data_IF_374213329998
#
_entry.id   IF_374213329998
#
_cell.length_a   1.000
_cell.length_b   1.000
_cell.length_c   1.000
_cell.angle_alpha   90.00
_cell.angle_beta   90.00
_cell.angle_gamma   90.00
#
_symmetry.space_group_name_H-M   'P 1'
#
loop_
_entity.id
_entity.type
_entity.pdbx_description
1 polymer ?
#
# COMPACT_ATOMS: atom_id res chain seq x y z
N UNK A 1 -4.45 19.16 4.54
CA UNK A 1 -4.23 17.87 3.48
C UNK A 1 -4.23 16.84 3.69
N UNK A 2 -5.34 16.44 2.81
CA UNK A 2 -5.72 15.66 2.38
C UNK A 2 -5.17 14.17 1.56
N UNK A 3 -4.20 13.31 2.17
CA UNK A 3 -3.80 12.00 1.33
C UNK A 3 -4.80 11.49 0.60
N UNK A 4 -5.10 11.10 -0.50
CA UNK A 4 -5.99 10.59 -1.42
C UNK A 4 -5.04 9.19 -1.91
N UNK A 5 -5.61 8.62 -1.74
CA UNK A 5 -5.33 6.63 -1.66
C UNK A 5 -5.56 6.27 -2.85
N UNK A 6 -4.90 6.41 -4.13
CA UNK A 6 -5.29 5.87 -5.32
C UNK A 6 -5.17 4.03 -5.17
N UNK A 7 -4.72 3.22 -4.59
CA UNK A 7 -4.99 2.14 -4.76
C UNK A 7 -6.01 0.97 -4.60
N UNK A 8 -6.17 0.01 -4.72
CA UNK A 8 -7.65 -1.31 -4.46
C UNK A 8 -7.79 -0.34 -2.92
N UNK A 9 -8.79 -0.29 -2.59
CA UNK A 9 -9.14 0.25 -1.23
C UNK A 9 -9.32 -0.99 -0.13
N UNK A 10 -9.61 -2.10 -0.42
CA UNK A 10 -8.49 -3.32 0.43
C UNK A 10 -7.23 -3.44 0.64
N UNK A 11 -6.52 -2.72 -0.46
CA UNK A 11 -5.17 -2.39 0.76
C UNK A 11 -5.11 -1.44 1.78
N UNK A 12 -6.06 -0.98 2.12
CA UNK A 12 -6.09 -0.64 3.70
C UNK A 12 -6.69 -0.89 4.70
N UNK A 13 -7.71 -2.72 4.19
CA UNK A 13 -7.63 -3.50 5.27
C UNK A 13 -6.60 -4.21 6.62
N UNK A 14 -7.05 -4.28 7.69
CA UNK A 14 -5.88 -4.77 8.21
C UNK A 14 -5.27 -6.11 7.79
N UNK A 15 -4.76 -6.93 8.17
CA UNK A 15 -4.14 -8.37 7.80
C UNK A 15 -5.61 -8.87 8.78
N UNK A 16 -5.92 -9.71 7.99
CA UNK A 16 -7.38 -11.11 8.33
C UNK A 16 -6.20 -12.52 8.26
N UNK A 17 -6.20 -12.93 9.74
CA UNK A 17 -5.95 -14.46 9.94
C UNK A 17 -6.87 -15.26 9.15
N UNK A 18 -7.98 -15.08 9.30
CA UNK A 18 -9.40 -16.06 8.63
C UNK A 18 -9.29 -16.82 9.71
N UNK A 19 -10.17 -17.86 9.46
CA UNK A 19 -11.18 -19.02 10.11
C UNK A 19 -10.10 -20.66 10.34
N UNK A 20 -9.55 -20.52 9.20
CA UNK A 20 -8.91 -22.05 9.65
C UNK A 20 -7.74 -22.42 10.28
N UNK A 21 -6.92 -23.51 10.13
CA UNK A 21 -5.77 -23.40 11.44
C UNK A 21 -4.84 -24.03 10.60
N UNK A 22 -4.44 -23.34 9.39
CA UNK A 22 -3.13 -23.91 8.48
C UNK A 22 -2.21 -22.28 9.44
N UNK A 23 -0.40 -22.36 9.34
CA UNK A 23 -0.01 -21.59 9.87
C UNK A 23 1.06 -20.55 8.55
N UNK A 24 0.51 -20.45 7.58
CA UNK A 24 1.19 -19.67 6.09
C UNK A 24 1.82 -18.39 6.56
N UNK A 25 2.76 -18.37 5.90
CA UNK A 25 3.71 -16.96 5.90
C UNK A 25 3.06 -16.15 4.69
N UNK A 26 2.35 -14.99 5.13
CA UNK A 26 1.77 -14.20 4.00
C UNK A 26 2.46 -12.58 4.06
N UNK A 27 1.58 -12.00 3.49
CA UNK A 27 2.06 -10.12 3.30
C UNK A 27 1.00 -9.83 3.31
N UNK A 28 0.79 -9.08 4.27
CA UNK A 28 -0.18 -7.67 4.06
C UNK A 28 0.33 -6.12 3.51
N UNK A 29 -0.29 -5.51 3.10
CA UNK A 29 0.01 -3.94 2.95
C UNK A 29 -0.33 -3.07 4.51
N UNK A 30 0.64 -2.54 5.27
CA UNK A 30 0.36 -1.37 5.97
C UNK A 30 0.52 0.25 6.00
N UNK A 31 -0.30 0.55 5.49
CA UNK A 31 -1.23 1.60 5.16
C UNK A 31 -0.24 2.91 5.72
N UNK A 32 -0.11 2.60 7.14
CA UNK A 32 0.21 3.74 8.09
C UNK A 32 1.51 3.96 7.95
N UNK A 33 2.95 2.92 7.51
CA UNK A 33 3.66 2.69 7.65
C UNK A 33 4.40 2.81 6.08
N UNK A 34 3.20 2.24 5.19
CA UNK A 34 4.06 2.17 3.82
C UNK A 34 4.55 1.32 3.03
N UNK A 35 4.43 0.20 3.92
CA UNK A 35 5.51 -0.88 3.63
C UNK A 35 4.38 -2.60 3.75
N UNK A 36 4.88 -4.01 3.41
CA UNK A 36 4.20 -4.90 3.16
C UNK A 36 5.01 -5.45 4.83
N UNK A 37 4.29 -6.27 5.68
CA UNK A 37 4.68 -6.37 6.73
C UNK A 37 4.59 -7.98 6.45
N UNK A 38 5.17 -9.19 7.00
CA UNK A 38 4.69 -10.45 7.21
C UNK A 38 3.47 -10.64 8.14
N UNK A 39 2.79 -11.74 8.12
CA UNK A 39 1.99 -12.23 8.99
C UNK A 39 0.99 -13.93 8.68
N UNK A 40 0.46 -14.57 10.05
CA UNK A 40 0.18 -15.72 9.90
C UNK A 40 -1.39 -15.64 9.10
N UNK A 41 -1.37 -16.70 7.71
CA UNK A 41 -2.71 -16.67 7.43
C UNK A 41 -3.36 -17.98 8.17
N UNK A 42 -4.38 -18.46 7.96
CA UNK A 42 -4.97 -19.49 8.69
C UNK A 42 -5.19 -20.66 7.16
N UNK A 43 -5.31 -20.60 6.14
CA UNK A 43 -5.38 -21.31 4.98
C UNK A 43 -6.58 -20.70 4.36
N UNK A 44 -7.42 -20.05 5.20
CA UNK A 44 -9.17 -19.82 4.21
C UNK A 44 -9.46 -18.62 4.82
N UNK A 45 -10.55 -17.92 4.64
CA UNK A 45 -11.53 -17.00 4.94
C UNK A 45 -10.17 -15.77 4.61
N UNK A 46 -10.47 -14.99 5.22
CA UNK A 46 -9.75 -13.55 5.27
C UNK A 46 -9.93 -12.58 4.68
N UNK A 47 -9.18 -11.83 3.96
CA UNK A 47 -9.76 -10.62 3.07
C UNK A 47 -8.49 -10.78 2.08
N UNK A 48 -8.39 -9.25 0.85
CA UNK A 48 -7.61 -9.38 -0.08
C UNK A 48 -6.39 -8.77 -0.27
N UNK A 49 -5.79 -8.40 1.22
CA UNK A 49 -5.22 -7.91 1.71
C UNK A 49 -3.91 -9.02 2.18
N UNK A 50 -3.47 -9.54 1.60
CA UNK A 50 -3.31 -11.00 1.46
C UNK A 50 -2.40 -11.89 0.29
N UNK A 51 -0.86 -11.22 0.14
CA UNK A 51 -0.16 -12.03 -0.38
C UNK A 51 0.89 -13.10 -0.37
N UNK A 52 1.86 -13.79 -1.35
CA UNK A 52 2.61 -14.82 -0.92
C UNK A 52 3.81 -14.11 -0.95
N UNK A 53 3.82 -12.90 -1.03
CA UNK A 53 5.23 -12.67 -1.34
C UNK A 53 5.22 -10.59 -0.83
N UNK A 54 6.35 -10.49 -1.06
CA UNK A 54 6.82 -8.70 -0.09
C UNK A 54 6.51 -7.99 -1.80
N UNK A 55 7.34 -8.38 -2.97
CA UNK A 55 7.01 -8.11 -3.87
C UNK A 55 5.83 -7.64 -4.80
N UNK A 56 4.80 -8.64 -4.49
CA UNK A 56 3.61 -8.79 -5.23
C UNK A 56 2.59 -7.85 -4.29
N UNK A 57 2.42 -7.69 -3.29
CA UNK A 57 2.34 -6.57 -2.28
C UNK A 57 2.59 -5.70 -2.15
N UNK A 58 3.35 -4.94 -2.64
CA UNK A 58 4.24 -3.95 -2.68
C UNK A 58 3.74 -3.12 -4.21
N UNK A 59 3.92 -4.08 -5.01
CA UNK A 59 3.63 -3.43 -6.74
C UNK A 59 1.69 -3.23 -6.84
N UNK A 60 1.18 -4.05 -5.49
CA UNK A 60 -0.77 -3.87 -5.91
C UNK A 60 -0.86 -2.56 -5.12
N UNK A 61 0.00 -2.54 -3.82
CA UNK A 61 -0.15 -1.57 -2.79
C UNK A 61 0.56 -0.21 -2.63
N UNK A 62 1.66 -0.03 -3.14
CA UNK A 62 2.20 0.78 -3.08
C UNK A 62 2.32 1.94 -3.64
N UNK A 63 1.06 1.87 -5.07
CA UNK A 63 1.12 2.56 -5.69
C UNK A 63 0.37 4.26 -5.78
N UNK A 64 -0.58 4.17 -4.21
CA UNK A 64 -1.42 5.04 -3.82
C UNK A 64 -0.93 6.09 -3.31
N UNK A 65 0.04 7.03 -3.11
CA UNK A 65 0.30 7.98 -2.45
C UNK A 65 0.91 8.90 -3.46
N UNK A 66 -0.12 9.35 -4.36
CA UNK A 66 0.03 10.68 -5.21
C UNK A 66 -0.02 11.44 -3.89
N UNK A 67 1.06 12.43 -3.56
CA UNK A 67 0.85 13.84 -3.46
C UNK A 67 0.07 14.58 -4.04
N UNK A 68 -1.43 14.95 -3.33
CA UNK A 68 -2.07 15.79 -4.93
C UNK A 68 -1.05 17.10 -4.50
N UNK A 69 -0.41 17.25 -5.30
CA UNK A 69 0.31 18.41 -5.45
C UNK A 69 -0.91 19.11 -6.35
N UNK A 70 -1.33 20.34 -5.81
CA UNK A 70 -2.18 21.30 -6.52
C UNK A 70 -1.07 21.73 -7.78
N UNK A 71 -1.41 21.13 -9.20
CA UNK A 71 -0.75 21.57 -10.18
C UNK A 71 -0.47 23.13 -10.60
N UNK A 72 -0.09 23.92 -9.34
CA UNK A 72 -0.11 25.12 -9.53
C UNK A 72 1.47 25.75 -8.56
N UNK A 73 1.74 24.25 -7.67
CA UNK A 73 3.04 25.01 -6.92
C UNK A 73 4.10 25.50 -7.09
N UNK A 74 4.30 26.86 -6.86
CA UNK A 74 5.84 27.53 -7.26
C UNK A 74 7.09 26.85 -7.57
N UNK A 75 7.19 25.87 -6.58
CA UNK A 75 8.00 24.99 -6.37
C UNK A 75 8.35 24.18 -7.88
N UNK A 76 7.55 23.92 -8.34
CA UNK A 76 8.17 22.75 -9.64
C UNK A 76 8.37 24.16 -10.61
N UNK A 77 7.90 25.31 -11.19
CA UNK A 77 8.35 26.47 -12.11
C UNK A 77 9.48 26.43 -11.38
N UNK A 78 10.48 26.24 -10.13
CA UNK A 78 11.73 27.12 -9.74
C UNK A 78 12.61 25.98 -10.32
N UNK A 79 12.34 24.86 -10.03
CA UNK A 79 12.87 24.11 -10.28
C UNK A 79 13.75 23.45 -11.56
N UNK A 80 12.58 23.92 -12.99
CA UNK A 80 13.01 23.74 -13.80
C UNK A 80 13.86 25.26 -14.48
N UNK A 81 13.28 25.84 -14.04
CA UNK A 81 13.99 27.59 -14.27
C UNK A 81 15.15 27.80 -14.42
N UNK A 82 15.94 26.72 -13.18
CA UNK A 82 17.58 26.69 -12.55
C UNK A 82 18.03 25.02 -13.23
N UNK A 83 17.38 24.76 -14.35
CA UNK A 83 18.20 23.54 -14.94
C UNK A 83 17.98 23.81 -16.36
N UNK A 84 17.19 25.04 -17.01
CA UNK A 84 17.62 25.70 -18.28
C UNK A 84 18.84 27.04 -18.36
#
# INVERSE_FOLDING_TARGET
>A
QRRKFYGPSWCLTPADRGLCQANENRFYYNSVIGKCRPFKYSGCGGNENNFTSKKACLRTCKKGIKDIFPINSLVFKITIALKL
#
